data_IF_358927004685
#
_entry.id   IF_358927004685
#
_cell.length_a   1.000
_cell.length_b   1.000
_cell.length_c   1.000
_cell.angle_alpha   90.00
_cell.angle_beta   90.00
_cell.angle_gamma   90.00
#
_symmetry.space_group_name_H-M   'P 1'
#
loop_
_entity.id
_entity.type
_entity.pdbx_description
1 polymer ?
#
# COMPACT_ATOMS: atom_id res chain seq x y z
N UNK A 1 18.77 16.92 12.29
CA UNK A 1 17.47 16.48 13.36
C UNK A 1 15.99 17.23 12.85
N UNK A 2 16.19 18.59 12.80
CA UNK A 2 14.96 19.29 12.66
C UNK A 2 14.25 18.73 11.41
N UNK A 3 14.55 18.45 10.58
CA UNK A 3 13.66 18.03 9.09
C UNK A 3 13.07 16.71 9.52
N UNK A 4 13.51 15.45 10.06
CA UNK A 4 13.23 14.28 10.87
C UNK A 4 11.82 14.24 11.57
N UNK A 5 12.24 15.45 12.34
CA UNK A 5 10.72 16.15 13.34
C UNK A 5 9.05 16.79 12.68
N UNK A 6 9.91 17.25 12.13
CA UNK A 6 8.67 17.96 10.68
C UNK A 6 8.00 17.56 9.89
N UNK A 7 8.63 15.94 9.39
CA UNK A 7 7.81 14.98 8.44
C UNK A 7 7.32 14.06 9.50
N UNK A 8 7.50 13.66 10.34
CA UNK A 8 7.15 12.61 11.61
C UNK A 8 5.50 13.53 12.05
N UNK A 9 5.73 14.39 12.61
CA UNK A 9 4.70 15.42 12.82
C UNK A 9 3.89 15.75 12.10
N UNK A 10 4.27 16.07 10.68
CA UNK A 10 3.12 16.33 9.70
C UNK A 10 2.54 15.08 9.23
N UNK A 11 3.30 13.59 9.38
CA UNK A 11 2.27 12.76 9.43
C UNK A 11 1.07 11.92 10.04
N UNK A 12 1.72 12.28 11.43
CA UNK A 12 0.98 12.32 12.36
C UNK A 12 -0.20 13.58 12.21
N UNK A 13 -0.17 14.76 11.89
CA UNK A 13 -1.59 15.70 11.76
C UNK A 13 -2.35 14.77 10.51
N UNK A 14 -1.64 13.94 9.69
CA UNK A 14 -2.46 13.98 8.76
C UNK A 14 -3.51 12.43 8.58
N UNK A 15 -3.51 11.80 9.42
CA UNK A 15 -4.37 10.66 10.01
C UNK A 15 -4.61 10.78 10.66
N UNK A 16 -4.52 11.52 11.92
CA UNK A 16 -5.15 11.38 13.22
C UNK A 16 -6.00 12.78 13.27
N UNK A 17 -5.93 14.06 12.53
CA UNK A 17 -7.01 15.10 12.12
C UNK A 17 -8.21 14.53 12.03
N UNK A 18 -8.64 13.40 10.96
CA UNK A 18 -9.40 14.03 9.97
C UNK A 18 -10.74 13.30 11.08
N UNK A 19 -9.98 11.78 12.25
CA UNK A 19 -11.08 11.30 13.17
C UNK A 19 -11.49 12.23 14.10
N UNK A 20 -10.44 12.85 14.29
CA UNK A 20 -10.87 13.64 15.80
C UNK A 20 -11.24 14.95 15.08
N UNK A 21 -11.54 15.38 13.38
CA UNK A 21 -11.82 16.60 13.25
C UNK A 21 -13.12 16.16 12.91
N UNK A 22 -14.05 14.85 12.55
CA UNK A 22 -15.57 14.55 12.53
C UNK A 22 -15.68 14.21 14.44
N UNK A 23 -14.83 13.61 15.32
CA UNK A 23 -15.23 14.08 16.39
C UNK A 23 -15.83 15.16 16.97
N UNK A 24 -15.46 16.03 16.53
CA UNK A 24 -14.85 17.31 16.95
C UNK A 24 -16.56 18.49 16.17
N UNK A 25 -16.08 18.01 15.27
CA UNK A 25 -17.65 18.29 14.10
C UNK A 25 -18.47 18.09 14.81
N UNK A 26 -18.53 16.61 15.11
CA UNK A 26 -20.12 15.93 15.73
C UNK A 26 -20.32 17.14 17.61
N UNK A 27 -18.87 16.79 18.47
CA UNK A 27 -19.45 17.54 19.48
C UNK A 27 -20.01 19.02 19.35
N UNK A 28 -19.61 19.99 18.32
CA UNK A 28 -19.80 20.84 17.79
C UNK A 28 -21.27 20.77 17.36
N UNK A 29 -21.92 20.04 16.70
CA UNK A 29 -23.03 19.96 16.25
C UNK A 29 -24.19 20.44 16.97
N UNK A 30 -23.79 20.00 18.14
CA UNK A 30 -25.26 20.07 19.37
C UNK A 30 -25.28 21.34 19.44
N UNK A 31 -24.38 22.48 19.39
CA UNK A 31 -23.93 23.79 19.44
C UNK A 31 -24.83 24.57 18.14
N UNK A 32 -24.46 24.19 17.02
CA UNK A 32 -24.95 24.66 16.00
C UNK A 32 -26.22 24.38 15.41
N UNK A 33 -27.01 22.98 16.20
CA UNK A 33 -28.58 22.14 16.28
C UNK A 33 -29.13 24.32 16.90
N UNK A 34 -28.50 23.78 17.74
CA UNK A 34 -29.15 24.54 19.10
C UNK A 34 -29.20 26.01 19.21
N UNK A 35 -28.02 26.59 18.08
CA UNK A 35 -28.02 28.01 17.54
C UNK A 35 -29.18 28.11 16.52
N UNK A 36 -29.14 27.42 15.32
CA UNK A 36 -29.83 27.65 14.33
C UNK A 36 -31.08 27.44 14.71
N UNK A 37 -31.61 26.62 15.74
CA UNK A 37 -32.97 26.47 16.49
C UNK A 37 -33.68 27.49 17.34
N UNK A 38 -32.48 28.42 17.95
CA UNK A 38 -33.00 29.58 18.58
C UNK A 38 -32.82 30.43 17.85
N UNK A 39 -32.14 30.76 16.41
CA UNK A 39 -32.11 31.97 15.57
C UNK A 39 -33.19 31.73 14.82
N UNK A 40 -33.97 30.45 14.41
CA UNK A 40 -35.58 30.70 13.33
C UNK A 40 -36.40 30.78 14.35
N UNK A 41 -36.29 30.18 16.00
CA UNK A 41 -37.70 30.70 16.38
C UNK A 41 -37.29 32.72 16.63
N UNK A 42 -36.23 32.85 16.82
CA UNK A 42 -36.15 34.59 16.94
C UNK A 42 -36.47 35.19 15.89
N UNK A 43 -36.73 35.22 14.80
CA UNK A 43 -36.86 35.02 13.54
C UNK A 43 -38.47 34.88 13.20
N UNK A 44 -38.65 34.25 14.20
CA UNK A 44 -40.46 34.47 13.35
C UNK A 44 -40.88 35.60 14.34
N UNK A 45 -40.20 35.64 15.67
CA UNK A 45 -40.77 36.95 16.43
C UNK A 45 -40.33 38.05 16.54
N UNK A 46 -39.97 38.20 15.43
CA UNK A 46 -39.14 39.65 15.18
C UNK A 46 -40.56 40.83 14.27
N UNK A 47 -40.37 41.69 15.15
CA UNK A 47 -41.70 42.78 13.98
C UNK A 47 -41.17 43.77 13.16
N UNK A 48 -39.45 43.82 13.54
CA UNK A 48 -38.88 44.32 12.59
C UNK A 48 -38.69 43.50 10.89
N UNK A 49 -39.01 44.74 10.40
CA UNK A 49 -38.18 43.00 9.05
C UNK A 49 -36.65 43.74 8.98
N UNK A 50 -36.23 44.60 8.75
CA UNK A 50 -34.58 44.97 9.00
C UNK A 50 -33.77 43.85 9.36
N UNK A 51 -34.49 43.65 11.05
CA UNK A 51 -34.02 43.04 11.45
C UNK A 51 -33.90 41.64 11.33
N UNK A 52 -35.05 41.06 10.84
CA UNK A 52 -35.29 39.40 10.54
C UNK A 52 -34.48 39.22 8.68
N UNK A 53 -34.29 40.43 7.99
CA UNK A 53 -33.83 40.17 6.93
C UNK A 53 -31.99 40.16 7.24
N UNK A 54 -31.83 41.02 8.62
CA UNK A 54 -30.28 40.67 9.29
C UNK A 54 -29.67 39.65 9.03
N UNK A 55 -30.95 39.37 10.25
CA UNK A 55 -31.06 37.69 10.69
C UNK A 55 -30.85 36.18 10.54
N UNK A 56 -31.66 36.21 8.97
CA UNK A 56 -31.79 35.47 8.27
C UNK A 56 -30.98 35.03 7.30
N UNK A 57 -29.99 36.42 6.89
CA UNK A 57 -28.66 36.13 6.38
C UNK A 57 -27.57 35.57 7.44
N UNK A 58 -27.29 36.28 8.66
CA UNK A 58 -26.80 35.57 9.80
C UNK A 58 -26.87 34.08 9.68
N UNK A 59 -27.78 33.64 9.53
CA UNK A 59 -28.55 32.10 9.78
C UNK A 59 -27.73 31.45 8.57
N UNK A 60 -28.01 31.95 7.31
CA UNK A 60 -27.87 31.22 6.55
C UNK A 60 -26.16 31.42 6.36
N UNK A 61 -25.69 32.32 6.30
CA UNK A 61 -23.72 32.18 6.68
C UNK A 61 -23.55 31.21 7.14
N UNK A 62 -24.11 31.00 8.63
CA UNK A 62 -23.26 30.34 9.22
C UNK A 62 -23.96 28.70 8.91
N UNK A 63 -24.72 28.54 8.16
CA UNK A 63 -25.63 26.99 8.17
C UNK A 63 -24.48 27.05 6.78
N UNK A 64 -24.18 27.74 6.08
CA UNK A 64 -23.17 27.53 4.71
C UNK A 64 -22.19 26.87 5.19
N UNK A 65 -21.34 27.75 6.34
CA UNK A 65 -20.29 27.58 7.09
C UNK A 65 -20.35 26.15 7.53
N UNK A 66 -20.93 25.82 7.97
CA UNK A 66 -21.15 24.54 8.76
C UNK A 66 -21.12 23.57 7.77
N UNK A 67 -21.88 23.41 6.72
CA UNK A 67 -21.98 21.91 5.75
C UNK A 67 -20.54 22.61 4.73
N UNK A 68 -20.09 23.59 4.74
CA UNK A 68 -18.61 23.71 4.27
C UNK A 68 -17.69 22.68 4.74
N UNK A 69 -17.83 23.38 6.14
CA UNK A 69 -16.50 22.12 7.10
C UNK A 69 -17.10 20.75 7.03
N UNK A 70 -18.03 20.29 7.29
CA UNK A 70 -18.17 19.15 6.97
C UNK A 70 -18.42 18.57 5.75
N UNK A 71 -18.25 18.77 4.39
CA UNK A 71 -18.04 18.28 3.08
C UNK A 71 -16.71 18.39 2.92
N UNK A 72 -15.64 19.27 3.42
CA UNK A 72 -14.27 19.17 3.56
C UNK A 72 -13.52 18.23 4.47
N UNK A 73 -14.45 17.93 5.69
CA UNK A 73 -13.70 17.10 6.80
C UNK A 73 -14.40 15.29 5.83
N UNK A 74 -15.45 15.65 5.64
CA UNK A 74 -15.71 14.14 4.89
C UNK A 74 -14.82 13.64 3.37
N UNK A 75 -14.67 15.01 2.52
CA UNK A 75 -13.68 15.01 1.35
C UNK A 75 -11.91 14.43 1.93
N UNK A 76 -11.37 14.73 3.41
CA UNK A 76 -10.24 14.83 3.73
C UNK A 76 -10.42 12.94 4.50
N UNK A 77 -11.04 12.59 4.78
CA UNK A 77 -11.53 11.53 5.25
C UNK A 77 -11.11 10.66 4.69
N UNK A 78 -12.35 10.70 3.12
CA UNK A 78 -12.27 9.57 2.31
C UNK A 78 -11.26 9.74 1.03
N UNK A 79 -10.10 11.41 0.95
CA UNK A 79 -9.18 10.78 0.37
C UNK A 79 -7.78 10.03 1.38
N UNK A 80 -7.89 9.64 2.79
CA UNK A 80 -6.87 8.91 3.46
C UNK A 80 -7.27 7.76 3.66
N UNK A 81 -8.38 7.29 3.71
CA UNK A 81 -9.33 6.14 3.70
C UNK A 81 -8.69 5.44 2.11
N UNK A 82 -8.76 6.05 1.01
CA UNK A 82 -8.91 5.89 -0.15
C UNK A 82 -6.83 5.35 -0.52
N UNK A 83 -6.16 6.40 0.40
CA UNK A 83 -4.69 6.40 0.39
C UNK A 83 -4.13 4.97 0.89
N UNK A 84 -5.05 4.73 2.11
CA UNK A 84 -4.68 3.94 3.26
C UNK A 84 -5.21 2.21 2.08
N UNK A 85 -6.18 2.22 1.99
CA UNK A 85 -6.69 1.00 0.99
C UNK A 85 -5.87 0.73 -0.13
N UNK A 86 -5.24 1.70 -0.97
CA UNK A 86 -4.00 1.66 -2.06
C UNK A 86 -3.10 0.70 -1.49
N UNK A 87 -2.18 1.69 -0.30
CA UNK A 87 -1.15 0.78 0.19
C UNK A 87 -1.12 -0.56 0.96
N UNK A 88 -2.82 -1.08 1.29
CA UNK A 88 -3.29 -2.46 1.55
C UNK A 88 -3.18 -3.31 0.62
N UNK A 89 -3.93 -2.77 -0.66
CA UNK A 89 -4.02 -3.34 -1.75
C UNK A 89 -2.52 -4.17 -2.19
N UNK A 90 -1.46 -2.88 -2.47
CA UNK A 90 -0.08 -3.35 -2.60
C UNK A 90 0.49 -4.38 -1.81
N UNK A 91 0.32 -4.45 -0.35
CA UNK A 91 1.28 -5.07 0.37
C UNK A 91 0.28 -6.36 0.02
N UNK A 92 -1.05 -6.74 -0.16
CA UNK A 92 -1.36 -7.76 -0.48
C UNK A 92 -0.95 -8.68 -2.20
N UNK A 93 -1.14 -7.63 -2.79
CA UNK A 93 -0.33 -7.65 -3.66
C UNK A 93 1.35 -8.55 -4.14
N UNK A 94 2.26 -7.29 -3.23
CA UNK A 94 3.30 -8.28 -3.23
C UNK A 94 3.43 -9.51 -2.41
N UNK A 95 2.62 -9.85 -1.56
CA UNK A 95 2.49 -11.24 -1.05
C UNK A 95 1.83 -12.37 -2.16
N UNK A 96 0.86 -11.99 -2.35
CA UNK A 96 0.09 -13.04 -3.73
C UNK A 96 1.52 -13.38 -4.66
N UNK A 97 2.64 -11.95 -5.18
CA UNK A 97 3.89 -11.97 -6.24
C UNK A 97 4.67 -12.98 -5.33
N UNK A 98 4.64 -13.12 -4.41
CA UNK A 98 5.94 -13.73 -3.60
C UNK A 98 5.57 -14.93 -3.53
N UNK A 99 4.42 -15.21 -3.23
CA UNK A 99 3.97 -16.85 -2.96
C UNK A 99 4.00 -17.53 -4.81
N UNK A 100 3.58 -16.91 -5.62
CA UNK A 100 3.48 -17.20 -7.04
C UNK A 100 4.89 -17.58 -7.67
N UNK A 101 6.06 -16.51 -6.96
CA UNK A 101 7.04 -16.56 -7.23
C UNK A 101 8.02 -18.03 -7.07
N UNK A 102 7.58 -18.33 -5.57
CA UNK A 102 7.96 -19.57 -4.71
C UNK A 102 7.35 -20.62 -5.15
N UNK A 103 6.64 -20.52 -5.59
CA UNK A 103 5.91 -21.84 -6.63
C UNK A 103 6.23 -22.01 -8.08
N UNK A 104 6.71 -21.24 -8.63
CA UNK A 104 7.73 -21.29 -9.61
C UNK A 104 8.80 -21.68 -9.23
N UNK A 105 9.20 -21.57 -8.34
CA UNK A 105 10.74 -21.37 -8.43
C UNK A 105 11.16 -23.23 -7.60
N UNK A 106 9.58 -24.03 -7.05
CA UNK A 106 9.51 -24.85 -6.69
C UNK A 106 9.01 -26.04 -8.05
N UNK A 107 8.52 -25.50 -8.85
CA UNK A 107 8.47 -25.71 -10.08
C UNK A 107 9.46 -26.07 -10.98
N UNK A 108 10.46 -24.96 -11.24
CA UNK A 108 11.60 -24.93 -11.56
C UNK A 108 11.95 -25.93 -10.96
N UNK A 109 12.61 -26.55 -9.83
CA UNK A 109 13.04 -27.40 -9.26
C UNK A 109 12.89 -28.98 -9.73
N UNK A 110 11.59 -29.33 -9.95
CA UNK A 110 11.06 -30.46 -10.56
C UNK A 110 11.01 -30.58 -11.99
N UNK A 111 11.94 -29.50 -12.64
CA UNK A 111 11.55 -29.36 -14.37
C UNK A 111 13.14 -29.45 -14.31
N UNK A 112 13.85 -28.69 -13.90
CA UNK A 112 15.14 -28.86 -14.11
C UNK A 112 16.56 -29.47 -13.23
N UNK A 113 15.60 -30.28 -12.36
CA UNK A 113 17.08 -31.78 -12.23
C UNK A 113 16.56 -32.90 -12.76
N UNK A 114 16.07 -32.89 -13.87
CA UNK A 114 16.01 -34.16 -14.85
C UNK A 114 17.66 -34.37 -15.62
N UNK A 115 17.88 -35.34 -15.89
CA UNK A 115 19.43 -35.64 -16.40
C UNK A 115 19.05 -35.19 -17.58
N UNK A 116 19.88 -34.18 -17.85
CA UNK A 116 19.83 -33.43 -19.58
C UNK A 116 20.66 -34.61 -20.03
N UNK A 117 20.89 -36.09 -19.83
CA UNK A 117 21.66 -36.86 -20.52
C UNK A 117 20.62 -37.76 -20.87
N UNK A 118 19.28 -37.16 -21.54
CA UNK A 118 17.90 -38.40 -21.96
C UNK A 118 18.08 -38.52 -23.59
N UNK A 119 17.38 -38.86 -24.61
CA UNK A 119 17.65 -39.46 -26.11
C UNK A 119 17.37 -37.89 -25.98
N UNK A 120 17.24 -37.31 -27.72
CA UNK A 120 16.98 -36.88 -28.04
C UNK A 120 15.78 -35.86 -28.05
N UNK A 121 14.51 -36.93 -27.75
CA UNK A 121 12.92 -36.46 -27.79
C UNK A 121 12.93 -35.64 -26.29
N UNK A 122 14.01 -36.13 -25.05
CA UNK A 122 13.56 -35.76 -23.69
C UNK A 122 14.95 -34.33 -23.76
N UNK A 123 15.78 -34.17 -24.47
CA UNK A 123 16.60 -32.64 -24.72
C UNK A 123 15.51 -31.57 -25.55
N UNK A 124 14.38 -31.97 -26.48
CA UNK A 124 13.67 -31.46 -26.81
C UNK A 124 12.53 -30.96 -25.92
N UNK A 125 11.82 -32.20 -25.18
CA UNK A 125 11.07 -31.84 -23.98
C UNK A 125 11.34 -30.27 -23.20
N UNK A 126 12.60 -30.68 -22.73
CA UNK A 126 13.04 -29.40 -21.41
C UNK A 126 13.27 -28.39 -22.45
N UNK A 127 13.80 -28.34 -23.52
CA UNK A 127 13.98 -26.99 -23.94
C UNK A 127 12.28 -26.18 -24.18
N UNK A 128 11.38 -27.07 -24.63
CA UNK A 128 9.90 -26.83 -24.65
C UNK A 128 9.45 -26.15 -23.75
N UNK A 129 9.68 -27.01 -22.35
CA UNK A 129 9.30 -26.77 -20.92
C UNK A 129 9.91 -25.39 -20.55
N UNK A 130 11.50 -25.31 -20.65
CA UNK A 130 12.38 -24.03 -20.72
C UNK A 130 11.66 -23.37 -21.23
N UNK A 131 11.05 -22.76 -22.36
CA UNK A 131 10.70 -21.73 -23.16
C UNK A 131 9.31 -21.45 -22.67
N UNK A 132 8.43 -22.49 -22.24
CA UNK A 132 7.37 -22.15 -22.00
C UNK A 132 7.70 -21.70 -20.12
N UNK A 133 8.23 -22.36 -19.71
CA UNK A 133 8.13 -21.73 -18.05
C UNK A 133 9.07 -20.02 -18.15
N UNK A 134 9.74 -19.68 -19.45
CA UNK A 134 10.24 -18.63 -19.34
C UNK A 134 9.48 -17.30 -20.09
N UNK A 135 7.92 -18.01 -20.98
CA UNK A 135 7.02 -16.69 -20.85
C UNK A 135 6.50 -16.71 -20.29
N UNK A 136 5.73 -17.60 -19.14
CA UNK A 136 5.19 -17.08 -17.75
C UNK A 136 5.97 -16.33 -17.36
N UNK A 137 7.66 -16.57 -16.96
CA UNK A 137 8.02 -15.22 -16.43
C UNK A 137 7.93 -14.11 -16.86
N UNK A 138 8.13 -13.71 -18.09
CA UNK A 138 7.97 -12.66 -18.88
C UNK A 138 6.73 -12.42 -19.02
N UNK A 139 5.68 -12.75 -18.74
CA UNK A 139 4.26 -12.26 -18.52
C UNK A 139 4.21 -11.56 -17.36
N UNK A 140 4.59 -12.17 -16.02
CA UNK A 140 4.45 -11.85 -15.03
C UNK A 140 5.45 -10.80 -14.30
N UNK A 141 6.56 -10.45 -15.55
CA UNK A 141 7.41 -9.51 -14.88
C UNK A 141 6.88 -7.91 -14.81
N UNK A 142 6.08 -7.29 -15.99
CA UNK A 142 5.61 -6.12 -15.45
C UNK A 142 4.82 -5.69 -14.52
N UNK A 143 4.00 -6.77 -13.63
CA UNK A 143 3.26 -6.96 -12.52
C UNK A 143 4.77 -6.63 -11.50
N UNK A 144 5.16 -7.63 -11.44
CA UNK A 144 6.46 -7.58 -10.53
C UNK A 144 7.07 -6.13 -10.25
N UNK A 145 7.77 -5.50 -11.53
CA UNK A 145 8.37 -5.02 -11.26
C UNK A 145 7.68 -3.35 -10.94
N UNK A 146 5.98 -3.32 -11.65
CA UNK A 146 5.66 -2.35 -10.90
C UNK A 146 5.36 -2.16 -9.55
N UNK A 147 4.63 -2.92 -9.33
CA UNK A 147 4.57 -3.39 -7.57
C UNK A 147 6.02 -3.22 -6.83
N UNK A 148 6.89 -3.56 -7.35
CA UNK A 148 8.20 -3.42 -6.36
C UNK A 148 8.70 -1.75 -6.43
N UNK A 149 8.62 -1.33 -7.68
CA UNK A 149 8.82 0.04 -8.03
C UNK A 149 7.52 1.23 -6.82
N UNK A 150 5.92 0.74 -7.06
CA UNK A 150 5.26 1.28 -6.25
C UNK A 150 5.61 0.98 -4.63
N UNK A 151 6.30 -0.28 -4.40
CA UNK A 151 6.43 -0.70 -3.15
C UNK A 151 8.02 0.41 -2.35
N UNK A 152 9.10 0.97 -3.37
CA UNK A 152 10.07 1.83 -3.63
C UNK A 152 9.84 3.20 -3.24
N UNK A 153 8.57 3.62 -4.23
CA UNK A 153 8.25 4.90 -4.01
C UNK A 153 7.80 5.09 -3.00
N UNK A 154 6.67 4.48 -2.23
CA UNK A 154 5.97 4.43 -0.78
C UNK A 154 7.15 4.67 0.51
N UNK A 155 8.31 3.79 0.58
CA UNK A 155 9.23 3.42 1.08
C UNK A 155 10.17 4.60 1.16
N UNK A 156 10.38 5.35 -0.23
CA UNK A 156 11.24 6.31 -0.18
C UNK A 156 10.34 7.79 0.10
N UNK A 157 9.37 7.51 0.32
CA UNK A 157 8.20 9.29 0.60
C UNK A 157 8.32 8.50 2.26
N UNK A 158 8.80 7.82 2.89
CA UNK A 158 8.82 7.26 4.12
C UNK A 158 9.70 8.08 4.74
N UNK A 159 10.05 8.99 6.06
CA UNK A 159 10.99 9.19 6.67
C UNK A 159 11.66 7.80 7.21
N UNK A 160 13.34 7.70 7.00
CA UNK A 160 14.21 6.49 7.16
C UNK A 160 14.08 6.45 8.91
N UNK A 161 13.08 5.30 9.36
CA UNK A 161 12.93 5.11 10.67
C UNK A 161 14.55 5.10 11.38
N UNK A 162 14.60 6.03 12.44
CA UNK A 162 15.50 6.15 13.35
C UNK A 162 15.52 5.10 13.88
N UNK A 163 15.93 3.82 14.20
CA UNK A 163 16.91 2.82 15.19
C UNK A 163 17.63 3.85 16.46
N UNK A 164 16.70 4.36 17.22
CA UNK A 164 17.21 5.00 18.51
C UNK A 164 16.27 4.95 19.16
N UNK A 165 16.62 3.98 20.32
CA UNK A 165 16.02 3.07 21.35
C UNK A 165 15.90 4.54 22.33
N UNK A 166 14.90 5.04 22.54
CA UNK A 166 14.92 5.31 24.42
C UNK A 166 13.37 5.47 24.60
N UNK A 167 13.76 4.63 26.19
CA UNK A 167 12.80 4.59 26.91
C UNK A 167 10.96 4.56 27.33
N UNK A 168 10.87 3.46 28.03
CA UNK A 168 9.35 2.87 28.79
C UNK A 168 8.61 4.13 28.83
N UNK A 169 7.69 3.93 28.56
CA UNK A 169 5.94 4.94 29.21
C UNK A 169 5.39 3.41 29.24
N UNK A 170 5.38 2.65 30.39
CA UNK A 170 4.00 1.89 31.03
C UNK A 170 2.98 3.37 30.88
N UNK A 171 2.21 2.55 29.99
CA UNK A 171 0.51 2.95 29.74
C UNK A 171 -0.53 1.50 29.89
N UNK A 172 -0.99 0.47 30.74
CA UNK A 172 -2.25 0.04 30.84
C UNK A 172 -3.16 0.75 30.49
N UNK A 173 -3.41 -0.09 28.89
CA UNK A 173 -4.56 -0.19 28.22
C UNK A 173 -4.78 -1.30 27.38
N UNK A 174 -5.78 -1.89 27.72
CA UNK A 174 -6.51 -2.79 26.97
C UNK A 174 -6.40 -3.09 25.56
N UNK A 175 -5.38 -4.17 25.52
CA UNK A 175 -4.28 -4.48 23.92
C UNK A 175 -5.50 -5.12 23.70
N UNK A 176 -6.77 -4.34 22.48
CA UNK A 176 -7.30 -4.81 21.15
C UNK A 176 -7.43 -4.26 19.77
N UNK A 177 -6.96 -2.76 20.07
CA UNK A 177 -6.86 -1.93 19.18
C UNK A 177 -5.16 -1.42 19.17
N UNK A 178 -4.28 -1.83 18.08
CA UNK A 178 -3.35 -0.76 17.39
C UNK A 178 -3.45 0.33 17.67
N UNK A 179 -3.13 1.61 17.73
CA UNK A 179 -3.07 2.78 17.26
C UNK A 179 -3.46 3.04 15.87
N UNK A 180 -3.56 4.10 15.30
CA UNK A 180 -3.39 4.36 13.51
C UNK A 180 -2.10 5.09 13.23
N UNK A 181 -1.08 5.32 14.22
CA UNK A 181 -0.10 5.54 13.97
C UNK A 181 1.12 4.30 14.34
N UNK A 182 0.64 2.97 14.77
CA UNK A 182 1.03 1.83 15.15
C UNK A 182 0.71 1.16 13.81
N UNK A 183 -0.81 1.22 13.24
CA UNK A 183 -1.05 0.59 11.56
C UNK A 183 -0.37 1.13 11.02
N UNK A 184 0.14 2.31 10.65
CA UNK A 184 1.12 3.23 9.55
C UNK A 184 2.58 2.43 9.70
N UNK A 185 3.01 2.54 10.99
CA UNK A 185 4.33 1.99 11.02
C UNK A 185 4.60 0.50 10.56
N UNK A 186 3.54 -0.31 11.06
CA UNK A 186 3.18 -2.02 10.65
C UNK A 186 3.17 -2.08 9.32
N UNK A 187 2.33 -1.48 9.01
CA UNK A 187 2.34 -0.81 7.46
C UNK A 187 3.46 -1.33 6.67
N UNK A 188 4.05 0.17 6.77
CA UNK A 188 5.46 0.39 6.18
C UNK A 188 6.33 -0.92 6.87
N UNK A 189 6.55 -1.46 7.73
CA UNK A 189 7.42 -2.10 8.14
C UNK A 189 7.25 -3.56 7.24
N UNK A 190 5.62 -3.76 7.03
CA UNK A 190 5.13 -4.92 6.41
C UNK A 190 6.02 -4.99 4.49
N UNK A 191 5.17 -3.24 4.20
CA UNK A 191 5.65 -3.53 2.98
C UNK A 191 7.37 -3.28 2.33
N UNK A 192 8.12 -2.77 3.18
CA UNK A 192 9.52 -2.80 3.16
C UNK A 192 10.24 -4.37 3.37
N UNK A 193 9.59 -5.31 4.35
CA UNK A 193 9.56 -6.46 4.05
C UNK A 193 9.55 -7.02 2.66
N UNK A 194 8.37 -7.12 2.80
CA UNK A 194 7.34 -7.77 1.20
C UNK A 194 8.39 -7.61 -0.07
N UNK A 195 8.66 -5.76 -0.02
CA UNK A 195 9.30 -5.45 -1.15
C UNK A 195 11.17 -6.25 -1.77
N UNK A 196 11.54 -6.33 -0.56
CA UNK A 196 13.03 -6.95 -0.10
C UNK A 196 12.79 -8.27 -0.35
N UNK A 197 11.96 -8.99 -0.07
CA UNK A 197 11.40 -10.47 0.11
C UNK A 197 11.40 -10.77 -1.78
N UNK A 198 10.58 -10.27 -2.08
CA UNK A 198 9.94 -10.55 -3.72
C UNK A 198 10.64 -10.06 -4.28
N UNK A 199 11.59 -9.06 -4.28
CA UNK A 199 12.79 -8.92 -4.94
C UNK A 199 13.60 -9.91 -5.02
N UNK A 200 14.19 -10.45 -3.70
CA UNK A 200 15.20 -11.21 -3.50
C UNK A 200 14.90 -12.70 -4.44
N UNK A 201 13.34 -12.94 -4.03
CA UNK A 201 13.06 -14.05 -4.84
C UNK A 201 12.81 -14.47 -6.37
N UNK A 202 12.47 -13.30 -6.40
CA UNK A 202 12.26 -12.79 -8.17
C UNK A 202 13.63 -12.77 -9.03
N UNK A 203 14.93 -12.49 -8.22
CA UNK A 203 15.78 -12.07 -8.73
C UNK A 203 16.63 -13.89 -9.14
N UNK A 204 16.18 -14.37 -7.74
CA UNK A 204 16.95 -16.19 -7.84
C UNK A 204 16.05 -16.82 -8.97
N UNK A 205 14.77 -16.66 -9.14
CA UNK A 205 13.95 -17.59 -10.10
C UNK A 205 14.66 -16.89 -11.38
N UNK A 206 14.77 -15.69 -12.01
CA UNK A 206 15.67 -15.51 -12.71
C UNK A 206 16.86 -15.98 -13.18
N UNK A 207 18.06 -15.86 -12.09
CA UNK A 207 19.00 -16.81 -12.36
C UNK A 207 18.73 -18.30 -12.70
N UNK A 208 18.22 -18.70 -11.66
CA UNK A 208 18.04 -20.29 -11.92
C UNK A 208 17.46 -20.76 -13.04
N UNK A 209 16.71 -20.00 -13.80
CA UNK A 209 16.18 -20.02 -15.09
C UNK A 209 17.17 -19.97 -15.88
N UNK A 210 17.66 -18.80 -15.88
CA UNK A 210 19.13 -18.46 -16.70
C UNK A 210 20.24 -19.98 -16.71
N UNK A 211 20.51 -19.93 -15.72
CA UNK A 211 21.07 -21.35 -15.14
C UNK A 211 20.58 -22.57 -16.22
N UNK A 212 19.21 -23.13 -15.88
CA UNK A 212 18.99 -24.01 -16.31
C UNK A 212 18.90 -24.03 -18.05
N UNK A 213 18.80 -23.21 -18.77
CA UNK A 213 19.38 -22.15 -20.62
C UNK A 213 20.55 -22.88 -20.76
N UNK A 214 21.75 -22.60 -20.22
CA UNK A 214 22.87 -22.34 -20.35
C UNK A 214 23.23 -23.98 -19.95
N UNK A 215 22.74 -24.40 -19.33
CA UNK A 215 23.05 -26.10 -19.48
C UNK A 215 22.18 -26.79 -20.39
N UNK A 216 21.00 -26.19 -20.52
CA UNK A 216 20.21 -27.16 -21.88
C UNK A 216 21.34 -26.57 -23.22
N UNK A 217 21.85 -25.26 -23.31
CA UNK A 217 22.66 -24.90 -24.12
C UNK A 217 23.78 -25.83 -24.38
N UNK A 218 24.70 -25.94 -23.61
CA UNK A 218 25.35 -26.81 -23.53
C UNK A 218 25.77 -27.72 -23.81
N UNK A 219 24.76 -28.89 -23.57
CA UNK A 219 24.57 -30.56 -23.93
C UNK A 219 24.13 -30.38 -25.61
N UNK A 220 23.00 -29.12 -25.93
CA UNK A 220 22.89 -29.17 -27.12
C UNK A 220 24.30 -28.72 -28.14
N UNK A 221 25.54 -28.03 -27.77
CA UNK A 221 26.61 -28.08 -28.38
C UNK A 221 27.14 -29.37 -28.15
N UNK A 222 27.54 -29.88 -27.47
CA UNK A 222 28.71 -31.23 -27.07
C UNK A 222 27.58 -31.97 -27.93
N UNK A 223 26.34 -32.44 -27.82
CA UNK A 223 25.44 -33.39 -28.74
C UNK A 223 25.89 -33.34 -30.44
N UNK A 224 25.69 -32.02 -30.62
CA UNK A 224 26.20 -31.61 -31.94
C UNK A 224 27.31 -31.76 -32.78
N UNK A 225 28.38 -31.98 -31.34
CA UNK A 225 30.06 -32.18 -31.58
C UNK A 225 29.90 -33.72 -32.12
N UNK A 226 29.34 -34.18 -31.16
CA UNK A 226 28.92 -35.71 -30.98
C UNK A 226 28.95 -36.68 -32.40
N UNK A 227 27.87 -35.63 -32.99
CA UNK A 227 27.02 -36.52 -34.05
C UNK A 227 27.86 -36.51 -35.47
N UNK A 228 29.52 -35.81 -35.86
CA UNK A 228 29.84 -35.14 -36.49
C UNK A 228 31.26 -35.95 -36.43
N UNK A 229 31.61 -36.86 -35.83
CA UNK A 229 32.95 -37.73 -35.61
C UNK A 229 32.14 -39.54 -35.96
#
# INVERSE_FOLDING_TARGET
MAVIKYAYAHKQDIIVKPVDLQSEIETHRVVYDRLDGTGRKLLGSLTSQEDAVMLQRRLDEMNQRWNNLKSKSIAIRNRLENNSEHWNALLLSLRELTEWVIRKDTELSTLGVGPVRGDAASLQKQLDDHKAFRRQLEDKRPIVESNLLSGRQYIASEPPVSDTSDTEAAHDTDSRYMSAEEQSRELTRSIRREVGKLSEQWNNLIDRSDNWKHRLDEYMTVSSLHTCI
#
